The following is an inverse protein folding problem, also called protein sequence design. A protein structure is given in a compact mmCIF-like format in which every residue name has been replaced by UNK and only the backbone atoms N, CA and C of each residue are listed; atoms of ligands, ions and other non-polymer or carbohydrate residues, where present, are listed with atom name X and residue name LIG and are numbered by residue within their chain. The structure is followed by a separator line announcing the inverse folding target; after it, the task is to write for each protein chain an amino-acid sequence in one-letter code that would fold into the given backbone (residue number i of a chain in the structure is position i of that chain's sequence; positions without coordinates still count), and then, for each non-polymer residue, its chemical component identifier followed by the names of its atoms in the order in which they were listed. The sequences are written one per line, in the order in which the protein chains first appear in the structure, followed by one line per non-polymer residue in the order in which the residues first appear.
data_IF_435711381519
#
_entry.id   IF_435711381519
#
_cell.length_a   1.000
_cell.length_b   1.000
_cell.length_c   1.000
_cell.angle_alpha   90.00
_cell.angle_beta   90.00
_cell.angle_gamma   90.00
#
_symmetry.space_group_name_H-M   'P 1'
#
loop_
_entity.id
_entity.type
_entity.pdbx_description
1 polymer ?
#
# COMPACT_ATOMS: atom_id res chain seq x y z
N UNK A 1 5.77 17.73 -0.41
CA UNK A 1 5.03 16.68 -0.39
C UNK A 1 3.95 17.07 1.03
N UNK A 2 2.83 16.64 0.71
CA UNK A 2 1.41 16.51 2.07
C UNK A 2 1.57 15.11 2.60
N UNK A 3 1.22 15.12 3.99
CA UNK A 3 0.95 14.31 4.83
C UNK A 3 -1.15 14.12 4.82
N UNK A 4 -1.10 13.09 4.75
CA UNK A 4 -2.57 13.27 4.21
C UNK A 4 -3.33 11.65 4.86
N UNK A 5 -4.24 11.40 5.28
CA UNK A 5 -5.01 9.94 5.63
C UNK A 5 -6.14 9.63 4.48
N UNK A 6 -5.84 8.47 3.73
CA UNK A 6 -6.45 7.72 3.12
C UNK A 6 -7.09 6.54 3.29
N UNK A 7 -8.37 5.76 3.02
CA UNK A 7 -8.36 4.38 3.38
C UNK A 7 -7.72 3.66 2.39
N UNK A 8 -7.11 2.72 2.87
CA UNK A 8 -6.04 1.51 1.51
C UNK A 8 -6.83 1.31 0.18
N UNK A 9 -8.35 1.10 0.30
CA UNK A 9 -8.93 1.13 -0.47
C UNK A 9 -8.85 2.31 -2.25
N UNK A 10 -8.93 3.54 -1.24
CA UNK A 10 -8.75 4.31 -2.24
C UNK A 10 -7.51 4.44 -3.27
N UNK A 11 -6.64 3.67 -2.94
CA UNK A 11 -5.05 3.94 -3.06
C UNK A 11 -5.03 2.46 -4.19
N UNK A 12 -4.18 2.98 -5.69
CA UNK A 12 -4.25 2.18 -6.52
C UNK A 12 -2.54 1.34 -6.50
N UNK A 13 -2.83 0.39 -7.17
CA UNK A 13 -1.08 -0.68 -7.51
C UNK A 13 -0.46 0.40 -8.12
N UNK A 14 0.80 0.39 -8.42
CA UNK A 14 1.65 1.22 -9.55
C UNK A 14 1.87 0.10 -10.44
N UNK A 15 2.22 -1.25 -10.00
CA UNK A 15 2.77 -2.39 -10.58
C UNK A 15 1.56 -3.46 -10.04
N UNK A 16 2.02 -4.48 -11.48
CA UNK A 16 1.44 -5.97 -11.78
C UNK A 16 1.67 -7.09 -10.58
N UNK A 17 2.99 -6.76 -10.25
CA UNK A 17 3.21 -8.02 -9.08
C UNK A 17 4.12 -7.45 -8.12
N UNK A 18 3.99 -8.04 -7.07
CA UNK A 18 5.21 -7.95 -5.72
C UNK A 18 5.66 -9.34 -5.10
N UNK A 19 6.46 -9.12 -4.65
CA UNK A 19 7.06 -10.21 -3.79
C UNK A 19 6.21 -10.58 -2.27
N UNK A 20 6.73 -11.63 -2.13
CA UNK A 20 5.57 -12.17 -0.70
C UNK A 20 6.36 -11.72 0.69
N UNK A 21 7.87 -10.98 0.13
CA UNK A 21 8.35 -10.77 0.99
C UNK A 21 8.80 -9.27 1.40
N UNK A 22 9.41 -8.54 2.69
CA UNK A 22 9.95 -6.89 2.24
C UNK A 22 11.52 -7.39 1.78
N UNK A 23 12.07 -6.55 1.57
CA UNK A 23 13.62 -6.50 1.39
C UNK A 23 14.36 -7.03 2.76
N UNK A 24 14.28 -6.75 3.71
CA UNK A 24 14.31 -7.50 4.63
C UNK A 24 14.68 -8.87 4.91
N UNK A 25 13.71 -9.72 3.64
CA UNK A 25 12.97 -10.86 3.96
C UNK A 25 11.83 -10.96 4.76
N UNK A 26 11.14 -10.35 5.76
CA UNK A 26 10.29 -10.16 6.42
C UNK A 26 8.92 -11.01 5.34
N UNK A 27 8.15 -11.65 5.94
CA UNK A 27 6.92 -12.33 4.89
C UNK A 27 5.33 -11.06 4.83
N UNK A 28 5.28 -10.78 4.13
CA UNK A 28 3.86 -9.89 4.63
C UNK A 28 2.94 -10.21 5.09
N UNK A 29 2.90 -11.54 5.29
CA UNK A 29 1.51 -12.29 5.80
C UNK A 29 1.89 -12.14 7.60
N UNK A 30 3.28 -12.20 7.86
CA UNK A 30 3.65 -12.20 9.47
C UNK A 30 3.19 -10.67 10.21
N UNK A 31 3.66 -9.44 9.20
CA UNK A 31 3.30 -8.43 9.26
C UNK A 31 1.21 -7.87 9.44
N UNK A 32 0.78 -8.61 8.82
CA UNK A 32 -1.07 -8.67 8.07
C UNK A 32 -1.27 -9.10 9.66
N UNK A 33 -0.79 -10.27 10.33
CA UNK A 33 -1.20 -10.82 11.54
C UNK A 33 -0.71 -10.32 13.06
N UNK A 34 0.31 -9.87 12.74
CA UNK A 34 0.75 -8.50 13.78
C UNK A 34 0.12 -7.41 13.51
N UNK A 35 -0.73 -6.89 12.63
CA UNK A 35 -1.60 -5.51 12.94
C UNK A 35 -2.67 -6.18 13.07
N UNK A 36 -3.27 -7.24 12.63
CA UNK A 36 -4.94 -7.79 13.16
C UNK A 36 -4.91 -7.96 14.31
N UNK A 37 -3.51 -8.72 15.14
CA UNK A 37 -3.66 -9.13 15.84
C UNK A 37 -3.08 -8.39 17.27
N UNK A 38 -2.78 -7.14 16.54
CA UNK A 38 -2.90 -5.46 17.45
C UNK A 38 -1.23 -5.83 18.35
N UNK A 39 -0.61 -6.67 17.95
CA UNK A 39 0.73 -6.33 18.14
C UNK A 39 1.88 -5.40 17.54
N UNK A 40 1.25 -4.93 16.61
CA UNK A 40 1.77 -3.64 15.43
C UNK A 40 0.50 -3.13 15.53
N UNK A 41 0.82 -1.87 15.71
CA UNK A 41 0.26 -0.71 14.80
C UNK A 41 0.10 -0.50 13.80
N UNK A 42 -0.52 0.32 12.94
CA UNK A 42 -0.50 0.43 11.73
C UNK A 42 0.20 1.86 11.40
N UNK A 43 0.59 2.42 12.20
CA UNK A 43 1.23 3.82 12.49
C UNK A 43 2.65 3.23 12.94
N UNK A 44 3.09 2.15 12.86
CA UNK A 44 4.60 1.24 13.37
C UNK A 44 4.83 1.21 11.57
N UNK A 45 4.17 0.63 10.75
CA UNK A 45 4.21 0.90 9.66
C UNK A 45 5.13 2.26 8.79
N UNK A 46 6.20 2.37 8.28
CA UNK A 46 6.60 3.45 7.77
C UNK A 46 5.46 4.31 6.64
N UNK A 47 5.30 5.12 6.56
CA UNK A 47 4.42 5.69 5.55
C UNK A 47 4.38 5.54 3.78
N UNK A 48 3.12 5.10 3.29
CA UNK A 48 3.24 4.73 1.78
C UNK A 48 3.50 6.63 1.33
N UNK A 49 4.48 6.07 0.14
CA UNK A 49 4.51 7.25 -0.62
C UNK A 49 3.29 7.32 -2.05
N UNK A 50 2.39 8.48 -2.78
CA UNK A 50 1.56 8.14 -3.20
C UNK A 50 1.46 9.27 -4.28
N UNK A 51 0.98 9.01 -5.44
CA UNK A 51 1.06 10.09 -6.38
C UNK A 51 -0.43 10.23 -6.96
N UNK A 52 -0.94 11.36 -7.34
CA UNK A 52 -2.25 12.07 -7.56
C UNK A 52 -1.46 11.95 -9.35
N UNK A 53 -2.79 10.79 -9.91
CA UNK A 53 -2.82 11.06 -11.55
C UNK A 53 -3.82 10.78 -12.17
N UNK A 54 -4.42 11.37 -12.66
CA UNK A 54 -5.74 11.50 -13.37
C UNK A 54 -7.08 11.47 -12.27
N UNK A 55 -6.82 12.04 -11.20
CA UNK A 55 -7.73 12.14 -10.08
C UNK A 55 -7.98 10.51 -9.35
N UNK A 56 -6.61 9.62 -9.58
CA UNK A 56 -6.57 8.86 -8.59
C UNK A 56 -5.06 8.80 -8.01
N UNK A 57 -4.91 7.95 -6.59
CA UNK A 57 -3.60 8.24 -6.12
C UNK A 57 -3.18 6.54 -6.38
N UNK A 58 -1.92 6.56 -6.74
CA UNK A 58 -0.72 5.14 -6.98
C UNK A 58 0.01 5.56 -5.76
N UNK A 59 0.43 3.98 -5.29
CA UNK A 59 1.33 3.82 -4.22
C UNK A 59 2.62 3.27 -5.30
N UNK A 60 3.81 4.09 -4.41
CA UNK A 60 5.68 3.47 -4.51
C UNK A 60 5.55 2.39 -3.77
N UNK A 61 5.17 1.96 -3.00
CA UNK A 61 4.97 1.26 -2.03
C UNK A 61 4.04 -0.31 -1.93
N UNK A 62 3.88 -0.91 -3.24
CA UNK A 62 3.00 -1.64 -3.32
C UNK A 62 3.01 -2.84 -2.05
N UNK A 63 4.30 -3.10 -1.79
CA UNK A 63 4.01 -4.30 -0.76
C UNK A 63 3.25 -3.46 0.85
N UNK A 64 3.45 -2.42 1.21
CA UNK A 64 3.04 -1.81 2.38
C UNK A 64 1.27 -1.84 1.74
N UNK A 65 1.14 -0.93 0.63
CA UNK A 65 -0.21 -1.15 0.07
C UNK A 65 -1.15 -2.44 0.64
N UNK A 66 0.00 -3.61 0.13
CA UNK A 66 -0.95 -5.10 0.36
C UNK A 66 -1.31 -4.94 1.26
N UNK A 67 -0.27 -4.98 2.45
CA UNK A 67 -0.27 -5.17 3.91
C UNK A 67 -1.92 -4.82 4.67
N UNK A 68 -1.79 -3.36 3.99
CA UNK A 68 -3.07 -2.43 4.74
C UNK A 68 -4.34 -2.93 3.93
N UNK A 69 -4.66 -2.95 2.63
CA UNK A 69 -5.59 -3.86 2.07
C UNK A 69 -6.32 -4.89 2.70
N UNK A 70 -5.30 -5.81 3.23
CA UNK A 70 -5.57 -6.82 3.54
C UNK A 70 -5.93 -6.95 4.90
N UNK A 71 -5.33 -6.38 5.58
CA UNK A 71 -6.08 -5.69 6.86
C UNK A 71 -7.15 -4.64 7.05
N UNK A 72 -7.52 -4.77 5.90
CA UNK A 72 -8.67 -3.49 5.95
C UNK A 72 -10.03 -4.26 5.22
N UNK A 73 -10.12 -6.03 5.04
CA UNK A 73 -10.71 -6.94 4.73
C UNK A 73 -11.63 -7.04 6.33
N UNK A 74 -10.46 -6.72 7.43
CA UNK A 74 -11.07 -7.34 8.52
C UNK A 74 -11.44 -6.11 9.43
N UNK A 75 -10.73 -4.94 9.30
CA UNK A 75 -10.91 -3.54 9.80
C UNK A 75 -11.29 -2.29 8.84
N UNK A 76 -12.84 -2.58 8.04
CA UNK A 76 -12.84 -1.74 7.42
C UNK A 76 -13.13 -0.11 7.27
N UNK A 77 -12.85 0.47 8.39
CA UNK A 77 -12.66 2.07 8.61
C UNK A 77 -11.11 2.04 8.62
N UNK A 78 -10.33 1.29 8.67
CA UNK A 78 -8.73 1.63 8.63
C UNK A 78 -8.28 2.82 7.45
N UNK A 79 -7.66 3.57 8.18
CA UNK A 79 -7.48 4.81 7.92
C UNK A 79 -5.72 4.81 8.04
N UNK A 80 -5.10 5.46 6.89
CA UNK A 80 -3.59 4.92 7.10
C UNK A 80 -2.88 6.65 6.88
N UNK A 81 -1.98 7.13 7.30
CA UNK A 81 -1.07 8.15 6.73
C UNK A 81 -0.53 7.85 5.88
N UNK A 82 -0.20 8.87 4.50
CA UNK A 82 0.12 8.83 3.40
C UNK A 82 1.25 9.97 3.33
N UNK A 83 1.87 10.03 2.51
CA UNK A 83 2.97 10.88 1.71
C UNK A 83 2.38 11.29 0.32
N UNK A 84 1.92 12.10 0.14
CA UNK A 84 1.39 12.58 -0.98
C UNK A 84 2.54 13.60 -1.95
N UNK A 85 3.16 12.89 -3.03
CA UNK A 85 3.81 13.68 -3.90
C UNK A 85 3.11 13.85 -5.44
N UNK A 86 3.19 15.50 -5.10
CA UNK A 86 2.73 16.24 -6.46
C UNK A 86 3.01 16.33 -7.80
N UNK A 87 4.30 15.75 -7.80
CA UNK A 87 5.18 15.03 -9.00
C UNK A 87 4.17 13.96 -9.53
N UNK A 88 3.89 14.72 -10.79
CA UNK A 88 3.06 13.63 -11.61
C UNK A 88 3.65 12.26 -12.07
N UNK A 89 5.21 12.08 -11.96
CA UNK A 89 5.81 11.07 -12.57
C UNK A 89 5.19 9.82 -11.51
N UNK A 90 5.21 8.50 -12.10
CA UNK A 90 4.32 7.62 -11.11
C UNK A 90 5.44 6.29 -11.62
N UNK A 91 6.70 6.43 -10.94
CA UNK A 91 7.65 5.49 -11.01
C UNK A 91 7.24 4.04 -11.27
N UNK A 92 7.31 3.23 -12.00
CA UNK A 92 6.86 1.89 -12.36
C UNK A 92 5.64 2.04 -12.34
N UNK A 93 4.35 2.50 -12.92
CA UNK A 93 3.60 2.13 -13.65
C UNK A 93 3.59 1.11 -14.30
N UNK A 94 3.40 0.03 -13.88
CA UNK A 94 3.46 -1.15 -14.68
C UNK A 94 1.85 -1.78 -14.84
N UNK A 95 1.48 -1.73 -14.03
CA UNK A 95 -0.42 -2.20 -14.22
C UNK A 95 -1.23 -1.94 -15.26
N UNK A 96 -1.43 -3.51 -15.35
CA UNK A 96 -2.35 -3.43 -16.63
C UNK A 96 -3.89 -3.56 -16.39
N UNK A 97 -4.85 -3.23 -15.35
CA UNK A 97 -5.75 -3.04 -14.99
C UNK A 97 -6.13 -1.91 -14.25
N UNK A 98 -5.72 -1.09 -13.87
CA UNK A 98 -5.67 0.33 -13.15
C UNK A 98 -5.00 0.21 -12.01
N UNK A 99 -4.52 -0.54 -11.63
CA UNK A 99 -4.09 -0.95 -9.88
C UNK A 99 -4.95 -1.75 -9.29
N UNK A 100 -6.04 -2.13 -9.74
CA UNK A 100 -7.08 -2.93 -8.63
C UNK A 100 -6.88 -3.86 -8.33
N UNK A 101 -6.07 -4.72 -9.09
CA UNK A 101 -5.35 -5.98 -7.61
C UNK A 101 -3.76 -5.84 -8.21
N UNK A 102 -3.14 -6.57 -7.46
CA UNK A 102 -1.88 -7.13 -7.22
C UNK A 102 -1.67 -8.72 -7.40
N UNK A 103 -0.91 -9.32 -8.41
CA UNK A 103 -0.16 -10.59 -8.24
C UNK A 103 0.87 -10.68 -7.30
N UNK A 104 0.71 -11.66 -5.99
CA UNK A 104 2.14 -12.08 -5.18
C UNK A 104 3.08 -13.11 -5.94
N UNK A 105 4.32 -13.04 -6.00
CA UNK A 105 5.02 -13.84 -6.86
C UNK A 105 5.81 -14.19 -5.98
N UNK A 106 6.89 -14.93 -5.98
CA UNK A 106 7.99 -15.85 -5.14
C UNK A 106 9.42 -14.71 -5.34
#
# INVERSE_FOLDING_TARGET
MSLIELSPSEIRYSQDSIKATFQNGTPLSDVIADIISGRKSPNDIPSIDVYLRNGTYYSSDNRRLYVFKEVQRIQPDLKIKVILNRILFVPKLTTRNGGRSIEIRD
#
